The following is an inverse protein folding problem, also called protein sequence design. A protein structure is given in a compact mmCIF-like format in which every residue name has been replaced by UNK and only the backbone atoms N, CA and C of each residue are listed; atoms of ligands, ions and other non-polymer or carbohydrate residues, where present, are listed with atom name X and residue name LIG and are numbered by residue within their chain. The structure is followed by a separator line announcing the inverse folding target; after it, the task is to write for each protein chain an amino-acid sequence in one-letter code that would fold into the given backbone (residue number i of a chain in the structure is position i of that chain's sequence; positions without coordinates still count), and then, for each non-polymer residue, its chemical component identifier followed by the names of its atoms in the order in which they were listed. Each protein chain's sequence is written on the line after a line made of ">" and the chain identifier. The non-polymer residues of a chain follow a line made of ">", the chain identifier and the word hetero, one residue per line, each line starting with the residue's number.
data_IF_976807236014
#
_entry.id   IF_976807236014
#
_cell.length_a   1.000
_cell.length_b   1.000
_cell.length_c   1.000
_cell.angle_alpha   90.00
_cell.angle_beta   90.00
_cell.angle_gamma   90.00
#
_symmetry.space_group_name_H-M   'P 1'
#
loop_
_entity.id
_entity.type
_entity.pdbx_description
1 polymer ?
#
# COMPACT_ATOMS: atom_id res chain seq x y z
N UNK A 1 10.37 19.39 6.56
CA UNK A 1 9.18 18.09 6.15
C UNK A 1 10.74 17.23 5.81
N UNK A 2 10.98 16.81 4.54
CA UNK A 2 12.44 16.28 4.45
C UNK A 2 12.87 15.21 5.38
N UNK A 3 13.27 16.08 6.60
CA UNK A 3 14.04 15.03 8.18
C UNK A 3 12.84 14.29 8.72
N UNK A 4 12.11 14.02 8.41
CA UNK A 4 11.17 13.30 9.52
C UNK A 4 10.55 11.88 8.88
N UNK A 5 10.28 12.13 7.46
CA UNK A 5 10.68 11.14 6.21
C UNK A 5 11.94 10.08 6.22
N UNK A 6 12.66 10.97 6.03
CA UNK A 6 14.23 9.76 6.53
C UNK A 6 14.57 9.37 7.31
N UNK A 7 14.03 9.97 8.77
CA UNK A 7 14.06 9.28 10.20
C UNK A 7 13.29 8.29 10.02
N UNK A 8 11.93 8.48 9.56
CA UNK A 8 11.20 7.23 9.66
C UNK A 8 11.80 6.09 8.85
N UNK A 9 11.97 6.25 7.45
CA UNK A 9 12.42 5.17 7.00
C UNK A 9 13.97 4.27 7.47
N UNK A 10 14.53 5.02 8.14
CA UNK A 10 15.97 4.57 8.86
C UNK A 10 15.45 3.68 10.09
N UNK A 11 14.44 3.96 10.62
CA UNK A 11 13.81 3.58 11.89
C UNK A 11 13.21 1.79 11.48
N UNK A 12 12.20 2.17 10.39
CA UNK A 12 11.22 1.05 9.70
C UNK A 12 13.13 -0.15 9.23
N UNK A 13 13.74 0.45 8.72
CA UNK A 13 14.72 -0.44 8.00
C UNK A 13 15.28 -1.38 9.39
N UNK A 14 15.82 -0.58 10.36
CA UNK A 14 16.29 -1.05 11.35
C UNK A 14 15.10 -1.99 11.93
N UNK A 15 13.81 -1.63 11.95
CA UNK A 15 12.75 -2.98 12.55
C UNK A 15 13.09 -4.11 11.36
N UNK A 16 12.46 -4.02 10.44
CA UNK A 16 12.67 -5.08 9.55
C UNK A 16 14.53 -5.71 9.35
N UNK A 17 15.59 -5.19 9.71
CA UNK A 17 16.96 -5.49 9.77
C UNK A 17 17.12 -6.96 11.19
N UNK A 18 15.91 -6.33 12.32
CA UNK A 18 15.85 -7.01 13.64
C UNK A 18 14.34 -8.31 13.40
N UNK A 19 14.00 -8.33 11.93
CA UNK A 19 12.93 -9.13 12.11
C UNK A 19 11.88 -9.00 13.21
N UNK A 20 11.48 -7.91 13.41
CA UNK A 20 10.29 -7.64 14.24
C UNK A 20 9.04 -7.32 13.53
N UNK A 21 8.84 -6.98 12.17
CA UNK A 21 7.96 -6.92 11.26
C UNK A 21 7.78 -8.50 10.08
N UNK A 22 7.50 -9.59 10.81
CA UNK A 22 7.01 -10.88 9.88
C UNK A 22 6.24 -11.02 9.42
N UNK A 23 4.35 -10.08 9.53
CA UNK A 23 3.12 -10.17 9.24
C UNK A 23 3.17 -9.26 8.71
N UNK A 24 1.82 -9.58 7.67
CA UNK A 24 1.10 -8.07 7.16
C UNK A 24 0.63 -7.23 8.15
N UNK A 25 -0.05 -7.32 9.32
CA UNK A 25 -0.42 -6.67 10.31
C UNK A 25 0.81 -5.98 10.63
N UNK A 26 2.02 -5.93 11.12
CA UNK A 26 3.19 -5.71 11.44
C UNK A 26 3.82 -4.67 10.57
N UNK A 27 3.44 -5.11 8.94
CA UNK A 27 4.14 -4.26 7.91
C UNK A 27 2.73 -2.95 8.13
N UNK A 28 1.97 -3.07 8.28
CA UNK A 28 0.64 -2.66 7.65
C UNK A 28 0.72 -1.54 8.52
N UNK A 29 0.49 -1.80 9.95
CA UNK A 29 0.46 -0.72 10.89
C UNK A 29 1.96 0.29 11.13
N UNK A 30 3.21 -1.17 11.17
CA UNK A 30 4.69 -0.49 11.64
C UNK A 30 5.35 -0.31 10.46
N UNK A 31 4.77 0.38 8.67
CA UNK A 31 5.27 0.47 7.76
C UNK A 31 5.19 1.23 7.47
N UNK A 32 3.57 1.19 6.48
CA UNK A 32 2.70 1.82 5.71
C UNK A 32 2.13 2.90 6.36
N UNK A 33 1.75 2.55 7.31
CA UNK A 33 0.62 3.78 8.24
C UNK A 33 1.44 4.67 8.62
N UNK A 34 2.92 4.55 9.22
CA UNK A 34 3.74 5.95 9.39
C UNK A 34 3.86 6.80 7.90
N UNK A 35 4.84 5.78 6.87
CA UNK A 35 5.15 6.24 5.32
C UNK A 35 3.93 7.20 4.97
N UNK A 36 2.33 6.39 5.39
CA UNK A 36 1.26 7.84 4.75
C UNK A 36 1.27 9.01 5.38
N UNK A 37 1.41 8.78 6.77
CA UNK A 37 1.01 9.78 7.15
C UNK A 37 2.23 10.88 7.25
N UNK A 38 3.83 10.86 7.51
CA UNK A 38 4.41 11.53 6.83
C UNK A 38 4.85 11.90 5.95
N UNK A 39 4.11 11.27 4.47
CA UNK A 39 3.60 11.91 3.18
C UNK A 39 2.77 12.76 3.02
N UNK A 40 1.75 12.84 3.95
CA UNK A 40 0.37 13.77 4.43
C UNK A 40 -0.66 13.00 4.26
N UNK A 41 -0.92 11.86 3.64
CA UNK A 41 -2.00 11.39 3.60
C UNK A 41 -2.65 10.53 5.00
N UNK A 42 -3.75 10.71 5.50
CA UNK A 42 -4.17 10.66 7.16
C UNK A 42 -4.56 9.19 6.73
N UNK A 43 -3.81 8.32 7.64
CA UNK A 43 -4.44 6.79 7.73
C UNK A 43 -5.23 6.48 8.80
N UNK A 44 -5.66 7.76 9.47
CA UNK A 44 -6.96 7.59 10.71
C UNK A 44 -8.21 7.93 9.52
N UNK A 45 -8.27 8.70 8.33
CA UNK A 45 -9.79 8.98 7.99
C UNK A 45 -9.83 7.75 6.75
N UNK A 46 -10.67 7.10 7.05
CA UNK A 46 -10.86 5.73 6.20
C UNK A 46 -12.22 6.27 4.79
N UNK A 47 -12.28 7.66 4.58
CA UNK A 47 -12.79 7.89 3.64
C UNK A 47 -11.96 8.22 2.55
N UNK A 48 -10.31 8.39 2.85
CA UNK A 48 -9.26 8.93 2.43
C UNK A 48 -8.40 7.62 2.00
N UNK A 49 -7.96 6.75 3.23
CA UNK A 49 -7.20 5.66 3.31
C UNK A 49 -8.35 4.53 3.72
N UNK A 50 -8.55 4.04 2.78
CA UNK A 50 -10.01 2.91 2.77
C UNK A 50 -9.64 1.42 3.27
N UNK A 51 -9.40 1.27 4.19
CA UNK A 51 -8.91 -0.31 4.67
C UNK A 51 -9.62 -1.32 3.65
N UNK A 52 -9.33 -2.32 3.81
CA UNK A 52 -9.98 -3.73 3.00
C UNK A 52 -10.71 -3.13 1.65
N UNK A 53 -10.12 -1.85 0.94
CA UNK A 53 -11.04 -1.53 -0.61
C UNK A 53 -11.15 -2.65 -1.00
N UNK A 54 -12.22 -2.80 -1.92
CA UNK A 54 -13.20 -3.78 -3.00
C UNK A 54 -12.77 -3.05 -3.88
N UNK A 55 -12.67 -4.34 -4.68
CA UNK A 55 -12.28 -3.79 -6.04
C UNK A 55 -13.31 -4.60 -6.78
N UNK A 56 -13.76 -4.09 -8.07
CA UNK A 56 -14.68 -4.36 -8.92
C UNK A 56 -15.96 -4.52 -8.17
N UNK A 57 -16.60 -5.77 -8.26
CA UNK A 57 -17.45 -6.52 -8.36
C UNK A 57 -17.89 -6.64 -6.60
N UNK A 58 -16.41 -5.93 -5.63
CA UNK A 58 -16.09 -6.38 -4.56
C UNK A 58 -15.92 -7.62 -4.01
N UNK A 59 -16.18 -8.26 -5.02
CA UNK A 59 -15.56 -9.71 -4.83
C UNK A 59 -14.01 -9.97 -4.46
N UNK A 60 -13.05 -9.03 -4.95
CA UNK A 60 -11.49 -8.70 -4.14
C UNK A 60 -11.55 -7.69 -3.62
N UNK A 61 -10.88 -7.61 -2.61
CA UNK A 61 -10.17 -6.65 -1.76
C UNK A 61 -8.90 -6.44 -1.88
N UNK A 62 -8.27 -5.40 -1.57
CA UNK A 62 -6.87 -4.59 -1.55
C UNK A 62 -7.11 -4.39 0.10
N UNK A 63 -5.56 -4.10 0.91
CA UNK A 63 -5.47 -3.79 1.83
C UNK A 63 -5.91 -2.43 2.15
N UNK A 64 -5.20 -1.43 0.92
CA UNK A 64 -5.63 0.03 0.87
C UNK A 64 -5.86 0.31 0.10
N UNK A 65 -7.05 1.29 0.13
CA UNK A 65 -7.46 2.37 -1.14
C UNK A 65 -6.75 3.52 -0.62
N UNK A 66 -6.21 4.70 -1.40
CA UNK A 66 -5.74 6.00 -1.52
C UNK A 66 -7.00 6.63 -2.16
N UNK A 67 -7.91 7.06 -1.29
CA UNK A 67 -9.25 7.69 -2.28
C UNK A 67 -9.47 9.26 -2.47
N UNK A 68 -9.02 9.91 -3.86
CA UNK A 68 -9.24 11.34 -3.94
C UNK A 68 -9.83 11.67 -5.17
N UNK A 69 -10.93 12.29 -5.37
CA UNK A 69 -12.26 12.37 -3.91
C UNK A 69 -12.32 11.37 -3.12
N UNK A 70 -13.11 11.43 -1.82
CA UNK A 70 -13.42 10.15 -0.93
C UNK A 70 -14.14 8.87 -1.96
N UNK A 71 -13.77 8.37 -1.36
CA UNK A 71 -14.27 6.57 -2.41
C UNK A 71 -13.76 6.58 -3.82
N UNK A 72 -13.17 7.65 -4.48
CA UNK A 72 -12.82 6.92 -5.86
C UNK A 72 -10.82 6.96 -5.28
N UNK A 73 -10.61 5.75 -5.62
CA UNK A 73 -9.27 5.27 -5.09
C UNK A 73 -8.55 5.72 -6.71
N UNK A 74 -7.43 6.64 -5.81
CA UNK A 74 -6.03 6.77 -7.22
C UNK A 74 -4.97 6.06 -6.85
N UNK A 75 -5.08 5.57 -5.67
CA UNK A 75 -3.58 4.68 -5.68
C UNK A 75 -4.51 3.36 -4.77
N UNK A 76 -3.76 1.90 -5.20
CA UNK A 76 -4.49 0.83 -4.22
C UNK A 76 -2.84 0.04 -3.85
N UNK A 77 -2.93 0.02 -2.39
CA UNK A 77 -1.49 -0.53 -1.74
C UNK A 77 -2.00 -1.90 -1.50
N UNK A 78 -1.50 -3.14 -2.00
CA UNK A 78 -1.38 -4.22 -1.80
C UNK A 78 -0.34 -4.70 -0.79
N UNK A 79 -0.50 -5.83 0.48
CA UNK A 79 0.60 -5.69 1.18
C UNK A 79 1.00 -7.12 1.01
N UNK A 80 1.72 -7.87 1.29
CA UNK A 80 2.27 -9.42 1.30
C UNK A 80 2.94 -9.74 2.36
N UNK A 81 2.69 -11.12 2.68
CA UNK A 81 3.74 -11.79 3.71
C UNK A 81 5.43 -11.02 3.06
N UNK A 82 6.13 -10.95 4.23
CA UNK A 82 7.85 -10.71 3.74
C UNK A 82 8.13 -11.98 3.16
N UNK A 83 8.73 -11.37 1.77
CA UNK A 83 9.42 -11.66 0.46
C UNK A 83 7.84 -12.77 -0.33
N UNK A 84 7.35 -12.47 -0.39
CA UNK A 84 5.62 -13.41 -0.77
C UNK A 84 5.29 -11.78 -1.96
N UNK A 85 5.69 -11.41 -2.22
CA UNK A 85 5.14 -10.87 -3.77
C UNK A 85 5.41 -11.84 -4.89
N UNK A 86 4.29 -12.07 -5.01
CA UNK A 86 3.65 -13.61 -6.24
C UNK A 86 3.47 -12.78 -7.39
N UNK A 87 4.04 -12.57 -8.57
CA UNK A 87 3.16 -12.81 -9.79
C UNK A 87 1.68 -12.94 -10.27
N UNK A 88 1.47 -14.15 -9.38
CA UNK A 88 -0.26 -14.15 -9.83
C UNK A 88 -1.13 -12.74 -9.14
N UNK A 89 -1.01 -12.74 -7.77
CA UNK A 89 -1.92 -11.74 -7.25
C UNK A 89 -1.44 -10.72 -7.95
N UNK A 90 -0.31 -10.38 -8.51
CA UNK A 90 -0.23 -8.56 -8.75
C UNK A 90 -1.17 -8.74 -10.32
N UNK A 91 -1.01 -9.83 -11.08
CA UNK A 91 -1.33 -9.96 -12.87
C UNK A 91 -2.98 -9.61 -12.29
N UNK A 92 -3.71 -10.04 -11.39
CA UNK A 92 -5.12 -9.42 -11.15
C UNK A 92 -5.11 -8.19 -10.98
N UNK A 93 -4.10 -7.57 -9.75
CA UNK A 93 -4.40 -6.50 -9.85
C UNK A 93 -4.30 -5.15 -10.98
N UNK A 94 -3.24 -5.65 -11.51
CA UNK A 94 -2.88 -4.96 -12.95
C UNK A 94 -3.86 -4.91 -13.71
N UNK A 95 -4.89 -5.99 -14.01
CA UNK A 95 -6.21 -6.26 -14.47
C UNK A 95 -6.99 -4.92 -14.38
N UNK A 96 -7.32 -5.13 -12.77
CA UNK A 96 -8.05 -4.09 -12.75
C UNK A 96 -7.55 -2.56 -12.49
N UNK A 97 -6.39 -2.39 -12.44
CA UNK A 97 -6.32 -0.82 -12.42
C UNK A 97 -6.46 -0.33 -13.76
N UNK A 98 -6.25 -1.50 -14.67
CA UNK A 98 -6.22 -0.84 -16.29
C UNK A 98 -8.06 -0.93 -16.79
N UNK A 99 -8.17 -1.79 -16.11
CA UNK A 99 -10.01 -1.35 -16.49
C UNK A 99 -10.48 -0.31 -15.93
N UNK A 100 -10.27 -0.12 -14.76
CA UNK A 100 -10.92 1.16 -14.05
C UNK A 100 -10.00 2.13 -13.75
N UNK A 101 -8.83 2.52 -14.26
CA UNK A 101 -8.74 3.79 -14.53
C UNK A 101 -7.86 4.27 -13.20
N UNK A 102 -7.42 3.21 -12.28
CA UNK A 102 -6.97 3.71 -11.35
C UNK A 102 -5.33 3.64 -11.86
N UNK A 103 -4.96 5.08 -11.25
CA UNK A 103 -3.72 5.40 -12.14
C UNK A 103 -2.48 4.42 -11.46
N UNK A 104 -2.84 3.97 -10.29
CA UNK A 104 -1.32 3.76 -9.63
C UNK A 104 -1.55 2.56 -8.59
N UNK A 105 -0.98 1.32 -8.82
CA UNK A 105 -0.70 0.21 -7.65
C UNK A 105 0.31 0.29 -7.45
N UNK A 106 0.36 -0.15 -6.06
CA UNK A 106 1.62 -0.48 -4.83
C UNK A 106 1.62 -1.87 -4.40
N UNK A 107 2.68 -2.02 -4.52
CA UNK A 107 3.29 -3.82 -3.67
C UNK A 107 4.22 -3.53 -2.85
N UNK A 108 3.69 -4.11 -1.85
CA UNK A 108 4.83 -3.75 -0.86
C UNK A 108 5.12 -5.43 0.02
N UNK A 109 6.18 -5.75 0.07
CA UNK A 109 6.04 -6.83 0.77
C UNK A 109 7.21 -7.19 1.72
N UNK A 110 7.30 -5.78 2.49
CA UNK A 110 8.22 -5.59 3.83
C UNK A 110 9.41 -5.18 3.86
N UNK A 111 9.97 -5.55 2.31
CA UNK A 111 11.08 -5.62 1.71
C UNK A 111 11.24 -4.45 0.75
N UNK A 112 10.51 -4.65 -0.47
CA UNK A 112 10.79 -3.65 -1.81
C UNK A 112 8.96 -2.95 -2.02
N UNK A 113 9.01 -2.12 -2.29
CA UNK A 113 7.87 -1.34 -2.88
C UNK A 113 7.75 -1.43 -3.87
N UNK A 114 6.48 -1.96 -5.08
CA UNK A 114 6.87 -1.87 -6.15
C UNK A 114 6.07 -1.20 -6.76
N UNK A 115 6.05 -0.17 -7.76
CA UNK A 115 5.58 0.78 -8.58
C UNK A 115 4.89 0.68 -9.53
N UNK A 116 3.40 0.55 -9.79
CA UNK A 116 2.71 0.27 -11.26
C UNK A 116 2.26 1.30 -11.42
N UNK A 117 2.39 1.36 -12.91
CA UNK A 117 1.82 3.04 -13.62
C UNK A 117 0.99 2.21 -14.63
N UNK A 118 0.25 1.66 -14.65
CA UNK A 118 -0.83 1.24 -16.02
C UNK A 118 -0.70 2.63 -17.27
N UNK A 119 -0.29 2.14 -18.68
CA UNK A 119 -0.17 3.15 -20.09
C UNK A 119 -1.82 3.31 -19.87
N UNK A 120 -1.79 5.18 -19.65
CA UNK A 120 -3.33 4.88 -19.78
C UNK A 120 -4.12 5.14 -21.44
#
# INVERSE_FOLDING_TARGET
>A
MCKKLASTIQSIAKEIENDTCKSEAAISQGIIRRVLSEIGWPPFDVKVVAPEFGIGDGARKVDYGLCHPPGKAVVLIDVKDLGKADSKGQQQLFSYSFHQGVPIVVLIDGHKWSFFYPPG
#
